data_IF_451751998861
#
_entry.id   IF_451751998861
#
_cell.length_a   1.000
_cell.length_b   1.000
_cell.length_c   1.000
_cell.angle_alpha   90.00
_cell.angle_beta   90.00
_cell.angle_gamma   90.00
#
_symmetry.space_group_name_H-M   'P 1'
#
loop_
_entity.id
_entity.type
_entity.pdbx_description
1 polymer ?
#
# COMPACT_ATOMS: atom_id res chain seq x y z
N UNK A 1 -13.50 -8.85 24.27
CA UNK A 1 -12.97 -8.92 22.65
C UNK A 1 -10.83 -9.19 22.54
N UNK A 2 -10.66 -10.26 22.11
CA UNK A 2 -9.94 -10.86 21.79
C UNK A 2 -9.74 -10.99 20.22
N UNK A 3 -9.73 -10.45 19.41
CA UNK A 3 -9.17 -10.27 18.01
C UNK A 3 -8.22 -9.49 17.57
N UNK A 4 -7.96 -8.28 18.22
CA UNK A 4 -7.37 -7.37 17.75
C UNK A 4 -5.69 -7.37 17.68
N UNK A 5 -5.08 -7.97 18.19
CA UNK A 5 -3.23 -8.44 17.43
C UNK A 5 -3.38 -9.33 16.82
N UNK A 6 -3.90 -10.38 16.50
CA UNK A 6 -3.76 -11.64 15.83
C UNK A 6 -3.69 -11.42 14.39
N UNK A 7 -4.95 -10.26 14.54
CA UNK A 7 -5.37 -9.97 13.00
C UNK A 7 -4.51 -9.81 12.08
N UNK A 8 -3.53 -8.23 11.97
CA UNK A 8 -2.68 -7.78 12.05
C UNK A 8 -1.27 -9.02 11.15
N UNK A 9 -1.03 -9.69 11.90
CA UNK A 9 0.42 -10.58 11.37
C UNK A 9 -0.46 -11.41 10.10
N UNK A 10 -1.82 -11.94 10.48
CA UNK A 10 -2.52 -12.73 9.29
C UNK A 10 -2.80 -12.22 8.06
N UNK A 11 -3.36 -10.86 8.42
CA UNK A 11 -3.30 -10.00 7.15
C UNK A 11 -2.18 -9.58 6.43
N UNK A 12 -0.83 -9.28 7.23
CA UNK A 12 0.16 -9.13 6.32
C UNK A 12 0.98 -10.02 5.87
N UNK A 13 0.47 -11.57 6.40
CA UNK A 13 0.63 -12.51 5.66
C UNK A 13 0.05 -13.13 4.13
N UNK A 14 -1.25 -12.56 4.30
CA UNK A 14 -2.15 -13.02 2.78
C UNK A 14 -1.64 -11.58 2.23
N UNK A 15 -1.34 -10.30 2.22
CA UNK A 15 -0.78 -9.41 1.75
C UNK A 15 0.01 -10.21 0.76
N UNK A 16 0.97 -10.68 1.44
CA UNK A 16 2.11 -11.49 0.28
C UNK A 16 1.34 -12.06 -0.52
N UNK A 17 0.03 -12.40 -1.18
CA UNK A 17 -0.31 -12.85 -2.63
C UNK A 17 -0.79 -12.00 -3.11
N UNK A 18 -0.55 -11.62 -4.76
CA UNK A 18 -0.40 -10.29 -5.13
C UNK A 18 -2.14 -10.33 -5.47
N UNK A 19 -3.36 -10.98 -5.81
CA UNK A 19 -4.49 -11.06 -5.81
C UNK A 19 -5.22 -10.22 -4.46
N UNK A 20 -4.71 -11.04 -3.54
CA UNK A 20 -5.47 -10.16 -2.03
C UNK A 20 -4.80 -8.85 -1.64
N UNK A 21 -3.51 -8.40 -2.66
CA UNK A 21 -3.23 -7.35 -2.15
C UNK A 21 -3.50 -6.09 -2.77
N UNK A 22 -4.02 -6.85 -4.38
CA UNK A 22 -4.80 -5.93 -5.63
C UNK A 22 -6.25 -5.63 -4.93
N UNK A 23 -6.83 -7.02 -4.69
CA UNK A 23 -8.23 -6.75 -3.90
C UNK A 23 -8.35 -5.68 -2.74
N UNK A 24 -7.65 -6.08 -1.63
CA UNK A 24 -7.43 -5.02 -0.35
C UNK A 24 -6.89 -3.63 -0.81
N UNK A 25 -6.08 -3.61 -2.04
CA UNK A 25 -5.99 -1.92 -2.35
C UNK A 25 -6.90 -1.42 -2.84
N UNK A 26 -7.83 -1.93 -3.78
CA UNK A 26 -9.28 -1.40 -4.58
C UNK A 26 -10.00 -1.37 -3.79
N UNK A 27 -10.46 -2.18 -2.68
CA UNK A 27 -11.05 -1.74 -1.13
C UNK A 27 -10.93 -1.21 -0.77
N UNK A 28 -9.77 -0.41 -0.89
CA UNK A 28 -9.57 0.74 -0.04
C UNK A 28 -9.65 1.94 -0.74
N UNK A 29 -9.80 1.76 -1.61
CA UNK A 29 -10.17 3.19 -2.82
C UNK A 29 -11.23 3.32 -2.74
N UNK A 30 -12.64 2.33 -2.86
CA UNK A 30 -13.73 2.26 -2.77
C UNK A 30 -14.20 3.26 -1.51
N UNK A 31 -13.65 3.28 -0.82
CA UNK A 31 -14.07 4.27 0.61
C UNK A 31 -14.18 5.55 0.29
N UNK A 32 -13.50 5.90 -0.25
CA UNK A 32 -13.19 7.35 -0.63
C UNK A 32 -12.60 8.20 0.56
N UNK A 33 -11.84 7.45 1.27
CA UNK A 33 -11.11 8.03 2.15
C UNK A 33 -9.51 8.12 2.02
N UNK A 34 -8.69 8.75 1.16
CA UNK A 34 -7.55 8.25 1.36
C UNK A 34 -6.32 8.27 2.41
N UNK A 35 -6.81 8.22 3.91
CA UNK A 35 -6.27 7.71 5.01
C UNK A 35 -6.21 6.21 5.13
N UNK A 36 -7.37 5.99 4.72
CA UNK A 36 -7.42 4.02 4.53
C UNK A 36 -6.50 3.99 3.56
N UNK A 37 -6.68 4.29 1.95
CA UNK A 37 -5.93 3.99 1.21
C UNK A 37 -4.27 4.00 1.29
N UNK A 38 -3.50 5.43 2.44
CA UNK A 38 -2.66 5.03 2.55
C UNK A 38 -2.01 4.07 3.51
N UNK A 39 -2.81 3.73 4.57
CA UNK A 39 -2.99 2.06 5.22
C UNK A 39 -2.95 1.49 4.53
N UNK A 40 -3.69 0.86 3.73
CA UNK A 40 -3.75 -0.30 2.92
C UNK A 40 -2.32 -0.61 2.37
N UNK A 41 -1.65 0.88 1.15
CA UNK A 41 -0.49 0.99 0.92
C UNK A 41 0.64 0.17 2.24
N UNK A 42 0.49 0.91 3.03
CA UNK A 42 1.56 0.72 4.50
C UNK A 42 1.38 -0.75 4.84
N UNK A 43 0.44 -1.69 4.94
CA UNK A 43 0.09 -2.74 4.92
C UNK A 43 0.92 -3.66 3.91
N UNK A 44 0.48 -3.16 2.45
CA UNK A 44 0.87 -3.96 1.38
C UNK A 44 2.95 -3.69 0.73
N UNK A 45 3.13 -2.78 1.57
CA UNK A 45 4.40 -2.36 1.92
C UNK A 45 5.59 -3.20 2.60
N UNK A 46 4.73 -3.22 3.87
CA UNK A 46 5.26 -4.27 4.79
C UNK A 46 5.40 -5.74 4.43
N UNK A 47 4.22 -5.99 3.73
CA UNK A 47 4.02 -7.41 3.02
C UNK A 47 4.91 -7.87 2.32
N UNK A 48 5.33 -6.68 1.47
CA UNK A 48 6.31 -6.93 0.19
C UNK A 48 7.66 -7.29 0.57
N UNK A 49 7.96 -7.00 1.71
CA UNK A 49 9.32 -6.68 2.28
C UNK A 49 9.69 -5.79 3.10
N UNK A 50 8.56 -4.44 3.37
CA UNK A 50 9.37 -3.44 4.10
C UNK A 50 9.66 -1.87 2.86
N UNK A 51 9.35 -1.30 3.69
CA UNK A 51 10.04 0.18 2.94
C UNK A 51 11.52 0.24 2.65
N UNK A 52 12.38 -0.61 2.95
CA UNK A 52 14.06 -0.93 2.70
C UNK A 52 13.75 -1.73 1.41
N UNK A 53 13.25 -2.74 1.46
CA UNK A 53 12.97 -3.12 0.19
C UNK A 53 12.39 -2.46 -0.95
N UNK A 54 11.79 -1.75 -0.66
CA UNK A 54 11.15 -1.14 -1.82
C UNK A 54 11.77 -0.02 -2.53
N UNK A 55 12.22 1.24 -1.23
CA UNK A 55 13.19 2.06 -1.52
C UNK A 55 14.52 1.53 -2.79
N UNK A 56 14.91 -0.13 -2.47
CA UNK A 56 15.72 -0.23 -3.36
C UNK A 56 15.02 -0.44 -4.45
N UNK A 57 13.84 -0.72 -5.22
CA UNK A 57 13.53 -1.32 -6.05
C UNK A 57 12.38 0.09 -6.99
N UNK A 58 12.46 1.20 -5.86
CA UNK A 58 11.79 2.32 -6.90
C UNK A 58 12.80 3.46 -6.89
N UNK A 59 14.16 2.98 -6.62
CA UNK A 59 15.38 4.46 -6.01
C UNK A 59 14.76 5.62 -5.50
N UNK A 60 13.43 5.45 -4.76
CA UNK A 60 12.66 6.40 -3.74
C UNK A 60 13.63 6.04 -2.54
N UNK A 61 14.11 7.54 -1.85
CA UNK A 61 15.11 7.02 -0.74
C UNK A 61 13.83 6.89 0.98
N UNK A 62 14.04 6.00 2.00
CA UNK A 62 13.76 5.99 2.63
C UNK A 62 12.49 6.74 3.41
N UNK A 63 13.34 8.25 3.97
CA UNK A 63 12.29 9.10 4.57
C UNK A 63 11.21 9.36 3.37
N UNK A 64 11.45 9.66 2.08
CA UNK A 64 10.60 10.19 1.43
C UNK A 64 9.13 9.17 0.87
N UNK A 65 9.81 7.54 1.47
CA UNK A 65 8.81 6.59 1.65
C UNK A 65 8.18 6.88 2.42
N UNK A 66 8.74 6.46 4.18
CA UNK A 66 7.88 7.28 5.50
C UNK A 66 6.99 7.99 5.16
N UNK A 67 7.59 9.00 4.87
CA UNK A 67 6.60 10.74 4.58
C UNK A 67 5.19 10.97 3.56
N UNK A 68 5.68 9.67 2.46
CA UNK A 68 4.77 9.78 1.33
C UNK A 68 3.65 8.55 1.91
N UNK A 69 3.94 7.34 3.17
CA UNK A 69 3.09 6.53 3.25
C UNK A 69 2.54 6.79 4.88
N UNK A 70 2.68 7.90 5.32
CA UNK A 70 2.45 8.33 6.83
C UNK A 70 0.79 8.36 6.45
N UNK A 71 0.26 8.47 7.73
CA UNK A 71 -1.28 9.12 7.49
C UNK A 71 -1.44 9.75 7.24
N UNK A 72 -1.36 10.94 7.35
CA UNK A 72 -1.85 12.23 6.43
C UNK A 72 -0.75 12.50 5.12
N UNK A 73 0.06 11.65 4.55
CA UNK A 73 0.62 11.16 3.25
C UNK A 73 -0.06 12.05 1.98
N UNK A 74 0.65 12.38 1.35
CA UNK A 74 0.55 13.36 0.40
C UNK A 74 1.34 13.16 -1.05
N UNK A 75 1.51 11.48 -1.48
CA UNK A 75 2.10 10.93 -2.69
C UNK A 75 1.83 11.84 -3.96
N UNK A 76 2.85 12.27 -4.24
CA UNK A 76 3.07 12.65 -5.90
C UNK A 76 2.52 11.41 -6.59
N UNK A 77 2.01 11.69 -7.89
CA UNK A 77 1.15 10.90 -8.50
C UNK A 77 2.39 9.79 -8.84
N UNK A 78 3.59 10.54 -9.80
CA UNK A 78 4.79 10.35 -10.05
C UNK A 78 5.65 9.08 -8.93
N UNK A 79 5.26 9.51 -7.91
CA UNK A 79 6.23 8.57 -6.68
C UNK A 79 5.10 7.45 -6.82
N UNK A 80 3.76 7.60 -6.25
CA UNK A 80 2.61 6.58 -6.46
C UNK A 80 2.95 5.78 -7.17
N UNK A 81 3.04 6.45 -8.70
CA UNK A 81 3.04 4.97 -9.75
C UNK A 81 4.06 4.27 -9.58
N UNK A 82 5.41 4.63 -8.88
CA UNK A 82 6.76 3.99 -9.29
C UNK A 82 6.42 3.14 -8.45
N UNK A 83 5.86 3.38 -6.88
CA UNK A 83 6.05 2.17 -5.38
C UNK A 83 4.58 1.32 -6.08
N UNK A 84 3.59 1.44 -6.75
CA UNK A 84 3.05 0.64 -7.27
C UNK A 84 3.27 -0.18 -8.09
N UNK A 85 4.45 0.28 -9.09
CA UNK A 85 4.83 -0.61 -10.16
C UNK A 85 6.36 -1.69 -9.28
N UNK A 86 7.01 -1.02 -8.54
CA UNK A 86 7.63 -1.90 -7.64
C UNK A 86 6.92 -2.69 -6.89
N UNK A 87 5.50 -2.78 -6.24
CA UNK A 87 5.18 -3.94 -5.86
C UNK A 87 4.11 -4.97 -6.67
N UNK A 88 4.24 -4.30 -8.11
CA UNK A 88 3.60 -5.30 -9.11
C UNK A 88 2.29 -4.88 -9.58
N UNK A 89 1.98 -3.46 -9.21
CA UNK A 89 0.49 -3.11 -9.47
C UNK A 89 0.63 -1.60 -10.06
N UNK A 90 0.03 -1.22 -11.21
CA UNK A 90 -0.72 -0.43 -11.82
C UNK A 90 -1.61 0.69 -11.42
N UNK A 91 -1.46 1.91 -11.98
CA UNK A 91 -2.94 2.72 -11.79
C UNK A 91 -3.99 2.56 -13.05
N UNK A 92 -5.01 2.92 -12.77
CA UNK A 92 -5.91 2.24 -13.65
C UNK A 92 -7.00 3.49 -13.84
N UNK A 93 -8.14 3.44 -14.63
CA UNK A 93 -9.41 4.41 -14.63
C UNK A 93 -10.02 3.75 -14.79
N UNK A 94 -11.66 3.35 -14.05
CA UNK A 94 -12.44 2.59 -13.87
C UNK A 94 -13.61 3.53 -14.14
N UNK A 95 -14.69 3.31 -14.83
CA UNK A 95 -15.92 3.97 -14.98
C UNK A 95 -16.61 3.81 -13.43
N UNK A 96 -17.46 5.01 -12.66
CA UNK A 96 -18.06 5.02 -11.66
C UNK A 96 -19.52 4.52 -12.56
N UNK A 97 -19.70 3.66 -12.02
CA UNK A 97 -21.02 2.63 -12.12
C UNK A 97 -21.63 2.60 -11.26
#
# INVERSE_FOLDING_TARGET
>A
MKRSKAYQPELIQSLRNPREAEEYLNAALEEDDPELFLLALRNVTEAQGGVTQLARKTKLNRESLYKMLSERGNPELKSLDRLLHAMGFRLAVAANR
#
